data_IF_847932829249
#
_entry.id   IF_847932829249
#
_cell.length_a   1.000
_cell.length_b   1.000
_cell.length_c   1.000
_cell.angle_alpha   90.00
_cell.angle_beta   90.00
_cell.angle_gamma   90.00
#
_symmetry.space_group_name_H-M   'P 1'
#
loop_
_entity.id
_entity.type
_entity.pdbx_description
1 polymer ?
#
# COMPACT_ATOMS: atom_id res chain seq x y z
N UNK A 1 30.44 74.08 -24.73
CA UNK A 1 30.60 72.47 -25.14
C UNK A 1 29.76 72.06 -23.32
N UNK A 2 28.59 71.46 -23.34
CA UNK A 2 28.17 71.02 -21.83
C UNK A 2 27.42 69.66 -22.43
N UNK A 3 28.27 68.43 -21.98
CA UNK A 3 28.08 67.06 -22.07
C UNK A 3 26.95 67.08 -20.75
N UNK A 4 25.71 66.44 -21.50
CA UNK A 4 24.94 65.72 -20.69
C UNK A 4 25.01 64.50 -20.14
N UNK A 5 24.90 64.43 -18.91
CA UNK A 5 24.80 62.67 -18.11
C UNK A 5 23.60 62.28 -18.61
N UNK A 6 23.19 61.17 -19.04
CA UNK A 6 22.25 60.21 -19.30
C UNK A 6 21.89 59.40 -17.57
N UNK A 7 21.54 59.44 -17.05
CA UNK A 7 20.93 58.74 -15.56
C UNK A 7 19.89 57.55 -16.08
N UNK A 8 20.31 56.29 -16.41
CA UNK A 8 19.39 54.88 -16.14
C UNK A 8 18.94 54.58 -15.00
N UNK A 9 17.29 54.72 -15.10
CA UNK A 9 16.84 53.98 -14.31
C UNK A 9 16.55 52.68 -14.88
N UNK A 10 17.11 51.54 -14.06
CA UNK A 10 16.73 50.51 -13.74
C UNK A 10 15.48 50.02 -13.14
N UNK A 11 14.29 49.91 -13.19
CA UNK A 11 13.04 49.25 -13.00
C UNK A 11 13.41 47.60 -12.07
N UNK A 12 13.67 47.20 -11.47
CA UNK A 12 13.66 46.10 -10.79
C UNK A 12 11.68 45.48 -10.52
N UNK A 13 11.67 45.07 -11.53
CA UNK A 13 10.22 44.64 -11.25
C UNK A 13 10.66 42.91 -10.69
N UNK A 14 10.21 42.95 -9.29
CA UNK A 14 9.89 41.93 -8.19
C UNK A 14 8.70 40.90 -8.59
N UNK A 15 9.02 40.00 -9.39
CA UNK A 15 7.81 39.32 -9.73
C UNK A 15 7.58 38.36 -8.17
N UNK A 16 6.35 38.62 -7.74
CA UNK A 16 6.30 37.98 -6.00
C UNK A 16 5.14 36.97 -6.34
N UNK A 17 6.05 35.40 -5.92
CA UNK A 17 5.67 34.37 -6.19
C UNK A 17 4.44 34.68 -5.42
N UNK A 18 3.17 34.04 -5.58
CA UNK A 18 2.22 33.93 -4.68
C UNK A 18 2.43 32.28 -4.39
N UNK A 19 2.56 32.22 -2.89
CA UNK A 19 2.43 30.47 -2.59
C UNK A 19 1.33 31.02 -2.00
N UNK A 20 0.85 29.97 -2.77
CA UNK A 20 -0.84 29.50 -2.45
C UNK A 20 -0.81 28.81 -1.62
N UNK A 21 -0.71 28.72 -0.27
CA UNK A 21 -1.09 28.10 1.21
C UNK A 21 -2.37 27.15 0.79
N UNK A 22 -2.21 25.62 0.64
CA UNK A 22 -3.13 25.12 0.53
C UNK A 22 -3.58 24.68 1.99
N UNK A 23 -4.39 25.46 2.41
CA UNK A 23 -5.07 24.77 3.98
C UNK A 23 -5.03 23.24 4.12
N UNK A 24 -5.18 23.03 5.56
CA UNK A 24 -5.38 21.47 5.43
C UNK A 24 -6.90 20.90 4.93
N UNK A 25 -6.38 20.14 4.37
CA UNK A 25 -7.58 19.63 3.38
C UNK A 25 -8.55 18.84 4.53
N UNK A 26 -9.76 19.62 4.10
CA UNK A 26 -10.97 18.78 5.07
C UNK A 26 -10.97 17.39 5.20
N UNK A 27 -10.81 16.39 6.24
CA UNK A 27 -10.43 14.67 6.35
C UNK A 27 -11.53 14.55 5.61
N UNK A 28 -13.08 14.90 5.07
CA UNK A 28 -13.93 14.62 3.79
C UNK A 28 -13.69 14.10 2.70
N UNK A 29 -12.23 15.32 2.04
CA UNK A 29 -11.94 14.89 1.01
C UNK A 29 -10.64 14.20 0.77
N UNK A 30 -9.64 13.92 1.46
CA UNK A 30 -8.52 13.40 2.10
C UNK A 30 -8.81 12.02 0.49
N UNK A 31 -7.33 12.19 0.28
CA UNK A 31 -7.38 11.35 -0.86
C UNK A 31 -6.92 10.07 -0.13
N UNK A 32 -7.35 8.60 -0.73
CA UNK A 32 -7.06 7.43 -0.39
C UNK A 32 -5.89 6.72 -1.14
N UNK A 33 -4.55 6.50 -0.36
CA UNK A 33 -3.93 5.28 -0.86
C UNK A 33 -4.48 4.09 -0.31
N UNK A 34 -4.54 3.45 -1.17
CA UNK A 34 -5.09 1.82 -0.87
C UNK A 34 -4.39 1.00 -0.72
N UNK A 35 -3.55 0.22 0.12
CA UNK A 35 -2.65 -0.65 0.16
C UNK A 35 -2.67 -1.66 0.47
N UNK A 36 -3.99 -2.32 0.10
CA UNK A 36 -4.40 -3.98 -0.01
C UNK A 36 -5.49 -3.90 -1.22
N UNK A 37 -5.45 -4.15 -2.17
CA UNK A 37 -6.49 -4.43 -3.14
C UNK A 37 -6.22 -5.94 -4.40
N UNK A 38 -6.91 -6.56 -4.73
CA UNK A 38 -7.18 -7.88 -5.24
C UNK A 38 -7.71 -7.86 -6.36
N UNK A 39 -7.29 -7.85 -7.65
CA UNK A 39 -8.11 -8.14 -8.36
C UNK A 39 -7.83 -9.42 -9.39
N UNK A 40 -8.34 -10.73 -9.01
CA UNK A 40 -8.34 -11.98 -9.40
C UNK A 40 -9.34 -12.14 -10.73
N UNK A 41 -9.18 -13.08 -10.98
CA UNK A 41 -9.56 -13.88 -12.30
C UNK A 41 -11.53 -13.99 -11.83
N UNK A 42 -11.87 -14.07 -10.88
CA UNK A 42 -13.06 -14.16 -10.61
C UNK A 42 -13.55 -12.42 -10.71
N UNK A 43 -13.05 -11.54 -10.56
CA UNK A 43 -13.41 -10.09 -9.74
C UNK A 43 -12.92 -9.76 -11.64
N UNK A 44 -12.38 -10.26 -12.52
CA UNK A 44 -12.13 -9.67 -14.14
C UNK A 44 -13.26 -10.13 -14.62
N UNK A 45 -13.64 -11.19 -14.55
CA UNK A 45 -15.04 -11.50 -15.18
C UNK A 45 -16.32 -10.59 -14.81
N UNK A 46 -16.43 -10.47 -13.49
CA UNK A 46 -17.53 -9.79 -13.38
C UNK A 46 -17.32 -8.34 -13.36
N UNK A 47 -16.22 -7.78 -12.96
CA UNK A 47 -16.11 -6.30 -13.34
C UNK A 47 -15.04 -6.00 -13.82
N UNK A 48 -15.26 -5.51 -15.18
CA UNK A 48 -14.15 -5.59 -16.33
C UNK A 48 -13.17 -4.53 -16.13
N UNK A 49 -11.61 -4.09 -15.79
CA UNK A 49 -10.90 -3.17 -15.50
C UNK A 49 -11.80 -1.59 -15.46
N UNK A 50 -12.08 -1.81 -16.63
CA UNK A 50 -12.52 0.12 -17.00
C UNK A 50 -13.55 0.00 -15.78
N UNK A 51 -14.35 -0.66 -15.49
CA UNK A 51 -15.26 -0.35 -14.45
C UNK A 51 -14.85 -0.30 -12.83
N UNK A 52 -14.26 -1.46 -12.63
CA UNK A 52 -13.10 -1.77 -11.70
C UNK A 52 -11.89 -0.20 -10.92
N UNK A 53 -11.47 0.46 -12.23
CA UNK A 53 -10.71 1.73 -12.24
C UNK A 53 -11.97 2.80 -11.83
N UNK A 54 -13.20 2.99 -12.72
CA UNK A 54 -14.27 3.89 -12.23
C UNK A 54 -14.70 3.31 -10.45
N UNK A 55 -14.45 2.94 -10.03
CA UNK A 55 -14.98 2.29 -8.70
C UNK A 55 -13.42 2.71 -7.99
N UNK A 56 -12.51 2.89 -8.02
CA UNK A 56 -11.42 2.99 -7.32
C UNK A 56 -11.73 4.76 -7.51
N UNK A 57 -12.12 5.54 -8.96
CA UNK A 57 -12.03 6.94 -8.98
C UNK A 57 -13.09 7.86 -8.06
N UNK A 58 -14.19 6.88 -8.21
CA UNK A 58 -15.72 7.13 -7.13
C UNK A 58 -15.21 7.20 -5.69
N UNK A 59 -14.30 6.00 -5.48
CA UNK A 59 -13.67 6.20 -4.34
C UNK A 59 -13.12 7.04 -3.68
N UNK A 60 -12.27 7.78 -4.84
CA UNK A 60 -11.30 9.18 -4.22
C UNK A 60 -10.17 8.35 -3.66
N UNK A 61 -9.80 6.52 -4.19
CA UNK A 61 -8.66 6.70 -4.49
C UNK A 61 -7.60 6.64 -5.33
N UNK A 62 -6.65 7.53 -5.10
CA UNK A 62 -5.85 8.48 -6.09
C UNK A 62 -4.33 6.94 -6.05
N UNK A 63 -4.23 6.09 -5.37
CA UNK A 63 -2.96 5.23 -5.77
C UNK A 63 -3.54 3.76 -5.04
N UNK A 64 -3.36 2.49 -5.47
CA UNK A 64 -3.56 1.49 -5.42
C UNK A 64 -2.51 0.48 -5.50
N UNK A 65 -2.05 -0.52 -3.66
CA UNK A 65 -1.17 -1.37 -4.16
C UNK A 65 -1.87 -2.65 -5.02
N UNK A 66 -2.26 -3.00 -5.88
CA UNK A 66 -2.94 -4.22 -6.37
C UNK A 66 -2.03 -5.08 -6.71
N UNK A 67 -2.37 -6.74 -6.23
CA UNK A 67 -2.32 -7.83 -6.53
C UNK A 67 -3.37 -8.48 -6.90
N UNK A 68 -3.55 -9.93 -7.61
CA UNK A 68 -4.01 -11.05 -8.15
C UNK A 68 -3.31 -12.55 -8.33
N UNK A 69 -4.74 -13.07 -8.35
CA UNK A 69 -4.45 -14.78 -8.46
C UNK A 69 -5.31 -15.30 -9.90
N UNK A 70 -4.33 -15.43 -10.79
CA UNK A 70 -3.20 -15.01 -11.31
C UNK A 70 -2.58 -13.71 -11.65
N UNK A 71 -1.17 -13.11 -11.82
CA UNK A 71 -1.09 -11.68 -11.98
C UNK A 71 -1.63 -10.92 -13.57
N UNK A 72 -2.76 -11.41 -13.99
CA UNK A 72 -3.17 -10.91 -15.34
C UNK A 72 -3.64 -10.33 -15.12
N UNK A 73 -4.42 -10.32 -13.94
CA UNK A 73 -5.80 -9.07 -13.42
C UNK A 73 -5.05 -7.72 -13.16
N UNK A 74 -3.77 -8.08 -12.49
CA UNK A 74 -3.09 -6.90 -12.04
C UNK A 74 -2.49 -6.26 -13.39
N UNK A 75 -2.07 -6.84 -14.11
CA UNK A 75 -1.44 -6.17 -15.76
C UNK A 75 -2.64 -5.94 -16.16
N UNK A 76 -4.03 -6.26 -16.61
CA UNK A 76 -4.89 -5.78 -17.47
C UNK A 76 -5.50 -4.87 -16.73
N UNK A 77 -5.53 -4.63 -14.95
CA UNK A 77 -5.79 -2.82 -14.56
C UNK A 77 -4.53 -1.92 -14.24
N UNK A 78 -3.56 -2.83 -14.29
CA UNK A 78 -2.30 -1.30 -14.77
C UNK A 78 -2.05 -0.45 -16.05
N UNK A 79 -2.60 -1.45 -16.68
CA UNK A 79 -2.92 -0.99 -18.21
C UNK A 79 -4.17 0.12 -18.91
N UNK A 80 -5.23 -0.43 -17.51
CA UNK A 80 -6.13 0.55 -17.74
C UNK A 80 -6.28 1.79 -17.32
N UNK A 81 -5.62 2.35 -16.18
CA UNK A 81 -5.46 2.85 -15.20
C UNK A 81 -4.00 2.91 -14.56
N UNK A 82 -3.10 3.67 -15.03
CA UNK A 82 -1.49 2.98 -15.09
C UNK A 82 -1.30 4.55 -14.14
N UNK A 83 -2.12 5.62 -13.61
CA UNK A 83 -2.14 6.19 -13.24
C UNK A 83 -2.66 6.03 -11.34
N UNK A 84 -3.15 5.15 -11.25
CA UNK A 84 -3.56 4.28 -9.93
C UNK A 84 -3.02 3.57 -9.75
N UNK A 85 -2.66 2.69 -10.79
CA UNK A 85 -2.14 0.91 -9.96
C UNK A 85 -0.96 0.78 -9.84
N UNK A 86 -0.22 0.44 -8.61
CA UNK A 86 1.46 0.00 -7.97
C UNK A 86 0.90 -1.30 -8.13
N UNK A 87 1.62 -2.47 -8.79
CA UNK A 87 1.38 -3.31 -8.89
C UNK A 87 2.37 -4.01 -8.48
N UNK A 88 1.78 -5.32 -7.46
CA UNK A 88 2.85 -6.05 -6.46
C UNK A 88 2.56 -7.65 -7.27
N UNK A 89 3.36 -8.31 -6.77
CA UNK A 89 3.42 -9.79 -7.46
C UNK A 89 2.85 -11.13 -6.34
N UNK A 90 1.75 -11.35 -6.11
CA UNK A 90 1.23 -12.61 -5.46
C UNK A 90 1.84 -14.04 -6.15
N UNK A 91 2.45 -14.93 -5.12
CA UNK A 91 2.92 -15.70 -5.68
C UNK A 91 1.70 -16.85 -5.63
N UNK A 92 1.22 -16.88 -6.15
CA UNK A 92 -0.32 -17.76 -6.99
C UNK A 92 -1.08 -17.24 -8.04
N UNK A 93 -0.70 -18.68 -8.57
CA UNK A 93 -0.81 -19.00 -10.27
C UNK A 93 -2.40 -18.86 -10.74
N UNK A 94 -3.10 -19.84 -9.34
CA UNK A 94 -4.54 -19.57 -9.24
C UNK A 94 -5.02 -19.70 -7.75
N UNK A 95 -6.50 -20.01 -7.40
CA UNK A 95 -6.76 -19.39 -5.88
C UNK A 95 -6.53 -20.65 -5.18
N UNK A 96 -6.14 -21.36 -5.65
CA UNK A 96 -5.92 -22.99 -5.01
C UNK A 96 -4.33 -22.98 -4.14
N UNK A 97 -3.93 -21.81 -5.16
CA UNK A 97 -2.34 -21.59 -3.88
C UNK A 97 -2.32 -20.99 -2.99
N UNK A 98 -3.20 -20.20 -2.61
CA UNK A 98 -3.37 -19.91 -1.12
C UNK A 98 -3.49 -20.19 0.07
N UNK A 99 -3.55 -21.76 0.09
CA UNK A 99 -3.24 -22.48 1.08
C UNK A 99 -2.17 -23.42 1.26
N UNK A 100 -1.45 -23.76 -0.33
CA UNK A 100 -0.36 -24.55 -0.65
C UNK A 100 0.77 -24.64 -1.26
N UNK A 101 0.77 -22.65 -0.98
CA UNK A 101 2.13 -21.97 -2.17
C UNK A 101 3.55 -22.59 -1.36
N UNK A 102 3.45 -22.72 -0.19
CA UNK A 102 5.05 -23.04 0.40
C UNK A 102 5.62 -23.83 0.11
N UNK A 103 4.61 -25.17 -0.83
CA UNK A 103 5.39 -26.33 -0.91
C UNK A 103 5.14 -26.42 -2.39
N UNK A 104 4.80 -25.94 -3.16
CA UNK A 104 4.65 -25.87 -4.41
C UNK A 104 5.53 -25.11 -5.29
N UNK A 105 6.51 -25.99 -6.09
CA UNK A 105 7.42 -25.71 -6.42
C UNK A 105 7.39 -24.49 -7.52
N UNK A 106 6.13 -25.19 -8.67
CA UNK A 106 5.36 -24.16 -9.55
C UNK A 106 5.55 -22.89 -9.32
N UNK A 107 5.47 -22.74 -8.13
CA UNK A 107 5.40 -21.48 -7.55
C UNK A 107 6.56 -20.58 -7.80
N UNK A 108 7.87 -21.20 -8.09
CA UNK A 108 8.71 -20.32 -7.96
C UNK A 108 9.30 -20.09 -8.83
N UNK A 109 8.70 -21.05 -10.16
CA UNK A 109 9.16 -21.03 -11.90
C UNK A 109 7.95 -19.56 -12.21
N UNK A 110 6.76 -19.41 -11.47
CA UNK A 110 5.88 -18.97 -12.35
C UNK A 110 6.16 -17.53 -11.50
N UNK A 111 6.78 -17.14 -10.08
CA UNK A 111 7.43 -16.05 -9.93
C UNK A 111 8.34 -15.01 -10.59
N UNK A 112 9.26 -16.32 -10.50
CA UNK A 112 10.49 -16.04 -11.52
C UNK A 112 9.80 -15.32 -12.86
N UNK A 113 9.63 -16.25 -13.75
CA UNK A 113 8.98 -16.01 -14.68
C UNK A 113 7.78 -14.41 -15.24
N UNK A 114 7.17 -14.11 -14.14
CA UNK A 114 6.66 -12.75 -13.96
C UNK A 114 7.85 -11.75 -13.26
N UNK A 115 8.49 -11.94 -12.43
CA UNK A 115 9.80 -10.87 -12.31
C UNK A 115 10.37 -10.57 -13.57
N UNK A 116 10.51 -11.54 -14.40
CA UNK A 116 11.73 -11.20 -16.03
C UNK A 116 10.93 -10.55 -16.58
N UNK A 117 9.43 -10.40 -16.65
CA UNK A 117 8.61 -10.08 -17.96
C UNK A 117 7.88 -8.87 -17.25
N UNK A 118 8.06 -8.05 -16.18
CA UNK A 118 6.75 -7.19 -15.31
C UNK A 118 7.58 -6.57 -14.03
N UNK A 119 7.44 -5.12 -14.43
CA UNK A 119 8.01 -4.62 -12.79
C UNK A 119 6.72 -4.39 -11.78
N UNK A 120 7.40 -4.63 -10.39
CA UNK A 120 6.51 -4.91 -9.36
C UNK A 120 7.23 -4.16 -7.93
N UNK A 121 6.73 -3.71 -6.93
CA UNK A 121 6.73 -3.06 -6.16
C UNK A 121 7.25 -4.16 -4.54
N UNK A 122 6.28 -5.12 -4.68
CA UNK A 122 6.28 -6.16 -3.42
C UNK A 122 6.47 -7.74 -4.39
N UNK A 123 6.71 -8.60 -3.28
CA UNK A 123 6.17 -10.14 -3.39
C UNK A 123 5.42 -9.83 -1.92
N UNK A 124 3.79 -10.32 -3.03
CA UNK A 124 2.70 -10.70 -1.97
C UNK A 124 1.24 -10.32 -2.57
N UNK A 125 0.23 -9.98 -2.42
CA UNK A 125 -0.19 -10.73 -0.15
C UNK A 125 0.09 -12.17 -0.49
N UNK A 126 1.33 -12.19 0.62
CA UNK A 126 0.98 -14.42 0.45
C UNK A 126 0.42 -14.26 2.15
N UNK A 127 -0.28 -15.79 2.35
CA UNK A 127 -0.30 -16.03 3.52
C UNK A 127 0.73 -16.88 3.91
N UNK A 128 1.15 -16.81 5.13
CA UNK A 128 2.42 -17.47 5.75
C UNK A 128 2.48 -17.49 7.61
N UNK A 129 2.56 -18.62 7.93
CA UNK A 129 2.01 -18.85 9.16
C UNK A 129 3.27 -19.43 10.13
N UNK A 130 3.68 -19.07 11.11
CA UNK A 130 4.64 -19.61 11.85
C UNK A 130 5.86 -20.14 11.40
N UNK A 131 6.42 -21.39 11.88
CA UNK A 131 7.78 -22.10 11.46
C UNK A 131 7.37 -22.13 9.57
N UNK A 132 6.55 -22.40 8.86
CA UNK A 132 6.17 -22.28 7.04
C UNK A 132 7.12 -21.16 7.06
N UNK A 133 7.40 -20.19 7.30
CA UNK A 133 8.13 -19.06 6.98
C UNK A 133 9.94 -19.69 6.66
N UNK A 134 9.95 -20.74 7.21
CA UNK A 134 11.52 -21.39 7.07
C UNK A 134 11.52 -22.49 5.78
N UNK A 135 10.89 -22.53 5.14
CA UNK A 135 10.38 -23.24 4.30
C UNK A 135 11.13 -23.26 3.20
N UNK A 136 11.54 -23.94 1.95
CA UNK A 136 12.62 -23.50 0.81
C UNK A 136 11.91 -22.66 0.05
N UNK A 137 10.31 -22.44 -0.22
CA UNK A 137 9.87 -21.72 -1.17
C UNK A 137 9.61 -20.51 -0.94
N UNK A 138 9.07 -20.28 0.73
CA UNK A 138 8.86 -18.89 1.02
C UNK A 138 10.81 -17.86 1.33
N UNK A 139 11.37 -18.78 1.74
CA UNK A 139 13.03 -18.68 1.59
C UNK A 139 13.33 -17.75 0.51
N UNK A 140 13.01 -18.78 -0.69
CA UNK A 140 12.92 -18.31 -1.98
C UNK A 140 12.16 -17.10 -2.42
N UNK A 141 11.01 -16.68 -1.90
CA UNK A 141 10.19 -15.62 -2.28
C UNK A 141 11.12 -14.61 -1.21
N UNK A 142 11.92 -14.37 -0.30
CA UNK A 142 12.71 -13.71 0.71
C UNK A 142 13.98 -13.04 -0.50
N UNK A 143 14.54 -14.37 -0.84
CA UNK A 143 15.52 -14.31 -2.14
C UNK A 143 15.42 -13.68 -3.17
N UNK A 144 14.24 -13.57 -3.72
CA UNK A 144 13.76 -12.72 -4.86
C UNK A 144 13.63 -11.80 -4.64
N UNK A 145 12.91 -11.19 -3.53
CA UNK A 145 12.47 -10.12 -3.16
C UNK A 145 13.70 -9.38 -2.89
N UNK A 146 14.47 -9.49 -2.00
CA UNK A 146 16.13 -8.84 -2.18
C UNK A 146 16.44 -8.78 -3.63
N UNK A 147 16.45 -9.42 -4.61
CA UNK A 147 17.58 -9.25 -5.69
C UNK A 147 17.09 -8.39 -6.38
N UNK A 148 15.59 -8.10 -6.50
CA UNK A 148 15.04 -7.15 -7.24
C UNK A 148 14.54 -6.23 -6.50
N UNK A 149 14.85 -5.71 -5.54
CA UNK A 149 15.11 -4.56 -3.98
C UNK A 149 13.33 -4.36 -4.59
N UNK A 150 12.65 -5.64 -3.79
CA UNK A 150 11.16 -5.32 -4.06
C UNK A 150 10.90 -5.54 -2.01
N UNK A 151 9.52 -5.05 -1.50
CA UNK A 151 9.17 -5.43 -0.40
C UNK A 151 8.30 -6.92 -0.30
N UNK A 152 8.15 -7.37 0.87
CA UNK A 152 6.96 -8.46 1.02
C UNK A 152 5.99 -7.70 2.08
N UNK A 153 5.10 -8.22 1.08
CA UNK A 153 3.64 -7.99 1.68
C UNK A 153 2.86 -9.18 2.07
N UNK A 154 2.89 -9.17 3.29
CA UNK A 154 2.65 -10.42 4.59
C UNK A 154 1.56 -11.22 5.56
N UNK A 155 0.48 -11.88 4.83
CA UNK A 155 -0.58 -11.79 5.44
C UNK A 155 -0.30 -13.23 6.34
N UNK A 156 0.30 -12.94 7.51
CA UNK A 156 0.90 -13.53 8.40
C UNK A 156 0.96 -13.35 9.98
N UNK A 157 1.35 -14.83 11.11
CA UNK A 157 1.16 -13.92 12.30
C UNK A 157 2.74 -13.25 12.58
N UNK A 158 2.72 -12.62 13.52
CA UNK A 158 4.00 -12.41 13.72
C UNK A 158 5.16 -13.05 14.02
N UNK A 159 4.94 -14.63 14.70
CA UNK A 159 6.15 -15.67 14.43
C UNK A 159 6.83 -15.76 13.02
N UNK A 160 5.64 -15.32 11.79
CA UNK A 160 6.22 -15.88 10.68
C UNK A 160 7.03 -14.34 10.07
N UNK A 161 6.51 -13.40 10.14
CA UNK A 161 7.72 -11.97 10.05
C UNK A 161 8.81 -11.93 11.11
N UNK A 162 8.45 -12.62 12.30
CA UNK A 162 9.80 -12.29 12.92
C UNK A 162 11.04 -13.52 12.32
N UNK A 163 10.38 -14.14 11.73
CA UNK A 163 11.28 -15.28 10.69
C UNK A 163 11.90 -15.13 9.55
N UNK A 164 10.56 -14.02 8.74
CA UNK A 164 11.29 -13.26 7.64
C UNK A 164 12.32 -12.47 8.23
N UNK A 165 12.04 -11.70 9.10
CA UNK A 165 13.77 -10.45 9.95
C UNK A 165 14.53 -11.27 9.75
N UNK A 166 14.43 -12.54 10.28
CA UNK A 166 15.23 -13.77 10.62
C UNK A 166 16.48 -13.71 9.36
N UNK A 167 15.64 -14.20 8.10
CA UNK A 167 16.24 -14.29 7.02
C UNK A 167 17.01 -12.81 6.17
N UNK A 168 15.99 -11.53 6.76
CA UNK A 168 16.73 -10.45 5.90
C UNK A 168 16.41 -9.22 6.77
N UNK A 169 17.12 -9.06 7.81
CA UNK A 169 17.14 -8.33 8.76
C UNK A 169 16.62 -6.94 8.22
N UNK A 170 16.99 -6.36 6.85
CA UNK A 170 17.10 -4.90 6.26
C UNK A 170 15.61 -4.97 5.63
N UNK A 171 14.61 -6.20 5.13
CA UNK A 171 13.33 -6.27 4.82
C UNK A 171 12.56 -5.50 5.27
N UNK A 172 11.95 -4.61 3.81
CA UNK A 172 10.75 -4.02 4.00
C UNK A 172 9.49 -4.77 3.94
N UNK A 173 8.87 -4.65 4.85
CA UNK A 173 7.25 -5.51 5.02
C UNK A 173 6.38 -5.11 5.00
N UNK A 174 5.06 -5.27 4.48
CA UNK A 174 3.64 -4.88 4.70
C UNK A 174 3.40 -5.76 5.05
N UNK A 175 2.77 -5.63 6.66
CA UNK A 175 2.05 -6.59 7.46
C UNK A 175 0.19 -6.74 7.20
N UNK A 176 0.02 -7.26 6.34
CA UNK A 176 -1.56 -7.59 5.90
C UNK A 176 -2.50 -7.43 7.10
N UNK A 177 -3.73 -6.72 7.14
CA UNK A 177 -4.24 -6.74 8.47
C UNK A 177 -3.69 -5.78 10.00
N UNK A 178 -2.23 -5.90 9.85
CA UNK A 178 -1.90 -5.62 11.07
C UNK A 178 -1.48 -6.96 11.41
N UNK A 179 -1.24 -8.36 11.27
CA UNK A 179 -1.64 -9.76 11.40
C UNK A 179 -2.84 -9.98 12.47
N UNK A 180 -3.96 -9.54 12.07
CA UNK A 180 -4.72 -9.54 13.53
C UNK A 180 -4.58 -9.01 14.72
N UNK A 181 -3.51 -8.96 14.71
CA UNK A 181 -3.04 -8.60 16.41
C UNK A 181 -3.54 -7.94 17.17
N UNK A 182 -3.84 -7.61 18.43
CA UNK A 182 -4.04 -6.70 19.40
C UNK A 182 -2.96 -5.89 18.85
N UNK A 183 -3.66 -4.05 19.70
CA UNK A 183 -2.51 -3.03 19.84
C UNK A 183 -1.35 -3.03 20.45
N UNK A 184 -0.94 -4.01 21.18
CA UNK A 184 0.04 -4.46 22.16
C UNK A 184 1.08 -5.01 21.28
N UNK A 185 0.64 -6.01 20.76
CA UNK A 185 1.46 -7.01 19.85
C UNK A 185 2.18 -6.45 18.85
N UNK A 186 1.32 -5.36 17.81
CA UNK A 186 1.38 -4.45 17.00
C UNK A 186 2.57 -3.45 17.48
N UNK A 187 2.65 -3.35 17.88
CA UNK A 187 3.22 -1.82 19.16
C UNK A 187 4.48 -2.39 19.40
N UNK A 188 5.07 -3.63 20.14
CA UNK A 188 5.75 -4.49 20.27
C UNK A 188 6.76 -4.39 18.86
N UNK A 189 5.40 -5.08 17.76
CA UNK A 189 6.31 -5.02 16.39
C UNK A 189 7.10 -4.27 16.05
N UNK A 190 6.26 -2.98 15.61
CA UNK A 190 6.77 -1.79 15.24
C UNK A 190 8.06 -1.27 15.58
N UNK A 191 8.08 -1.48 17.02
CA UNK A 191 9.59 -0.86 18.18
C UNK A 191 10.27 -2.06 17.26
N UNK A 192 10.29 -3.05 17.25
CA UNK A 192 11.67 -4.19 16.89
C UNK A 192 11.81 -3.87 15.75
N UNK A 193 10.67 -3.58 14.73
CA UNK A 193 11.54 -3.43 13.31
C UNK A 193 11.19 -2.31 12.86
N UNK A 194 12.24 -1.61 12.50
CA UNK A 194 12.32 -0.13 12.06
C UNK A 194 11.83 0.01 10.65
N UNK A 195 11.57 -1.14 9.71
CA UNK A 195 11.05 -1.19 8.75
C UNK A 195 9.84 -1.88 8.18
N UNK A 196 9.11 -2.21 9.28
CA UNK A 196 7.57 -2.50 9.02
C UNK A 196 7.03 -1.72 9.06
N UNK A 197 6.20 -1.82 8.12
CA UNK A 197 4.43 -1.24 8.06
C UNK A 197 3.89 -1.88 7.89
N UNK A 198 2.09 -1.44 8.46
CA UNK A 198 0.92 -2.56 8.38
C UNK A 198 -0.30 -1.12 7.85
N UNK A 199 -0.91 -2.17 6.82
CA UNK A 199 -2.64 -1.48 6.80
C UNK A 199 -3.45 -2.51 8.37
N UNK A 200 -4.52 -1.60 7.37
CA UNK A 200 -5.73 -1.99 8.04
C UNK A 200 -6.70 -2.45 7.43
N UNK A 201 -6.65 -2.80 6.22
CA UNK A 201 -7.62 -3.76 5.49
C UNK A 201 -8.47 -4.84 6.40
N UNK A 202 -9.64 -4.67 6.12
CA UNK A 202 -10.52 -6.15 6.38
C UNK A 202 -10.55 -5.70 8.18
N UNK A 203 -9.75 -5.30 8.51
CA UNK A 203 -10.28 -4.57 10.58
C UNK A 203 -11.22 -3.94 10.68
N UNK A 204 -12.05 -4.34 11.72
CA UNK A 204 -13.44 -3.76 12.30
C UNK A 204 -12.63 -2.93 13.61
N UNK A 205 -11.65 -3.86 14.05
CA UNK A 205 -11.75 -3.75 15.32
C UNK A 205 -10.71 -2.43 15.78
N UNK A 206 -9.94 -1.63 14.91
CA UNK A 206 -9.30 -0.02 15.13
C UNK A 206 -10.49 1.02 15.06
N UNK A 207 -11.61 1.11 14.78
CA UNK A 207 -12.46 1.95 14.76
C UNK A 207 -14.11 1.62 14.91
N UNK A 208 -14.99 2.83 15.62
CA UNK A 208 -16.21 2.52 15.79
C UNK A 208 -16.79 3.90 15.86
N UNK A 209 -17.86 3.70 15.24
CA UNK A 209 -18.85 4.95 15.50
C UNK A 209 -18.41 6.28 14.86
N UNK A 210 -17.44 5.95 14.23
CA UNK A 210 -16.82 6.82 12.95
C UNK A 210 -15.53 7.90 13.95
N UNK A 211 -15.01 6.63 14.97
CA UNK A 211 -13.71 7.13 15.68
C UNK A 211 -12.53 5.87 15.42
N UNK A 212 -11.42 6.06 15.54
CA UNK A 212 -10.43 5.27 15.99
C UNK A 212 -10.92 4.57 17.85
N UNK A 213 -10.48 3.48 18.03
CA UNK A 213 -10.43 3.04 19.49
C UNK A 213 -9.69 3.20 19.83
N UNK A 214 -9.65 3.55 21.69
CA UNK A 214 -8.54 4.36 22.01
C UNK A 214 -7.02 4.06 21.81
N UNK A 215 -7.09 2.29 22.14
CA UNK A 215 -5.26 2.10 22.16
C UNK A 215 -5.07 2.04 20.72
N UNK A 216 -5.88 2.00 19.16
CA UNK A 216 -5.41 2.45 17.95
C UNK A 216 -5.29 3.71 17.72
N UNK A 217 -5.69 4.37 18.60
CA UNK A 217 -5.97 6.01 18.38
C UNK A 217 -4.51 6.33 18.97
N UNK A 218 -4.02 5.92 20.15
CA UNK A 218 -2.89 5.90 20.57
C UNK A 218 -1.84 5.35 19.71
N UNK A 219 -1.80 4.17 19.38
CA UNK A 219 -0.65 3.38 18.56
C UNK A 219 -0.93 4.58 16.88
N UNK A 220 -1.88 4.88 16.42
CA UNK A 220 -1.41 5.77 15.33
C UNK A 220 -0.80 7.28 15.43
N UNK A 221 -0.77 7.85 16.71
CA UNK A 221 -0.04 8.85 17.20
C UNK A 221 1.06 8.50 17.16
N UNK A 222 1.83 7.34 18.15
CA UNK A 222 3.05 6.94 18.40
C UNK A 222 3.88 6.31 17.02
N UNK A 223 2.97 6.04 15.82
CA UNK A 223 3.85 5.67 14.73
C UNK A 223 2.88 5.82 13.95
N UNK A 224 2.64 7.36 13.12
CA UNK A 224 2.20 8.07 12.44
C UNK A 224 2.29 7.58 11.41
N UNK A 225 3.71 7.16 10.49
CA UNK A 225 4.46 6.79 9.12
C UNK A 225 4.57 5.05 9.19
N UNK A 226 3.41 3.93 9.81
CA UNK A 226 3.61 2.69 9.65
C UNK A 226 2.14 2.81 9.72
N UNK A 227 0.75 3.04 9.80
CA UNK A 227 -0.16 2.37 8.85
C UNK A 227 -1.16 2.79 7.59
N UNK A 228 -1.65 2.03 7.46
CA UNK A 228 -2.19 2.42 5.38
C UNK A 228 -3.20 2.39 5.55
N UNK A 229 -4.85 2.55 5.22
CA UNK A 229 -5.67 2.36 4.42
C UNK A 229 -5.59 0.90 3.63
N UNK A 230 -6.20 0.21 3.46
CA UNK A 230 -6.60 -0.96 2.79
C UNK A 230 -8.32 -1.52 2.74
N UNK A 231 -8.42 -2.04 1.13
CA UNK A 231 -10.29 -2.67 1.38
C UNK A 231 -10.09 -3.87 1.27
N UNK A 232 -8.88 -4.88 0.54
CA UNK A 232 -8.93 -6.26 1.06
C UNK A 232 -10.32 -6.46 0.08
N UNK A 233 -10.18 -6.56 -1.62
CA UNK A 233 -11.01 -7.19 -2.09
C UNK A 233 -10.56 -8.55 -2.74
N UNK A 234 -10.84 -9.06 -1.77
CA UNK A 234 -10.73 -11.03 -2.17
C UNK A 234 -11.57 -11.47 -2.88
N UNK A 235 -12.74 -10.93 -2.54
CA UNK A 235 -14.21 -11.77 -3.79
C UNK A 235 -14.52 -10.53 -4.66
N UNK A 236 -15.28 -11.15 -5.36
CA UNK A 236 -15.38 -9.78 -6.48
C UNK A 236 -16.79 -8.83 -5.72
N UNK A 237 -17.46 -9.35 -4.88
CA UNK A 237 -18.73 -8.74 -3.97
C UNK A 237 -17.89 -7.71 -3.34
N UNK A 238 -16.76 -8.02 -2.78
CA UNK A 238 -16.10 -6.27 -1.95
C UNK A 238 -15.92 -5.29 -2.77
N UNK A 239 -16.00 -5.57 -4.10
CA UNK A 239 -15.40 -4.41 -5.30
C UNK A 239 -16.87 -2.83 -4.83
N UNK A 240 -18.16 -3.53 -4.52
CA UNK A 240 -18.95 -2.84 -4.38
C UNK A 240 -19.13 -1.80 -3.48
N UNK A 241 -18.36 -2.40 -2.12
CA UNK A 241 -18.48 -1.66 -0.74
C UNK A 241 -16.80 -0.75 -0.92
N UNK A 242 -15.77 -0.81 -1.72
CA UNK A 242 -14.85 0.27 -1.96
C UNK A 242 -15.11 1.39 -1.87
N UNK A 243 -16.01 2.19 -2.05
CA UNK A 243 -16.84 3.29 -2.26
C UNK A 243 -16.97 3.60 -0.34
N UNK A 244 -17.93 2.98 -0.31
CA UNK A 244 -17.93 3.20 1.66
C UNK A 244 -17.07 2.81 2.39
N UNK A 245 -16.51 1.77 2.10
CA UNK A 245 -15.16 1.63 2.84
C UNK A 245 -14.04 2.89 3.16
N UNK A 246 -13.95 3.57 1.76
CA UNK A 246 -13.21 4.93 1.64
C UNK A 246 -14.08 6.11 2.95
N UNK A 247 -15.15 6.06 2.26
CA UNK A 247 -16.29 7.00 3.14
C UNK A 247 -15.71 6.95 4.45
N UNK A 248 -15.95 5.64 5.95
CA UNK A 248 -16.08 5.47 6.82
C UNK A 248 -13.81 5.40 7.35
N UNK A 249 -13.49 5.33 6.59
CA UNK A 249 -12.44 5.40 6.94
C UNK A 249 -11.89 7.00 6.41
N UNK A 250 -12.72 7.63 5.87
CA UNK A 250 -12.61 8.99 6.13
C UNK A 250 -13.36 9.66 7.39
N UNK A 251 -13.97 8.74 7.54
CA UNK A 251 -14.66 9.05 9.01
C UNK A 251 -14.10 9.14 10.49
N UNK A 252 -13.18 7.59 10.60
CA UNK A 252 -12.78 8.10 11.76
C UNK A 252 -10.91 8.57 11.57
N UNK A 253 -11.04 8.85 10.39
CA UNK A 253 -9.41 10.02 10.18
C UNK A 253 -9.51 11.22 10.73
N UNK A 254 -10.71 11.35 10.43
CA UNK A 254 -11.23 12.91 11.18
C UNK A 254 -10.95 12.83 12.97
N UNK A 255 -10.86 12.21 13.21
CA UNK A 255 -10.71 12.68 15.20
C UNK A 255 -9.14 11.49 15.39
N UNK A 256 -8.26 11.90 14.28
CA UNK A 256 -6.50 11.58 14.35
C UNK A 256 -6.06 13.45 13.67
N UNK A 257 -5.54 13.33 14.87
CA UNK A 257 -4.44 14.84 14.39
C UNK A 257 -4.20 14.95 13.23
N UNK A 258 -4.49 15.81 12.56
CA UNK A 258 -4.25 16.10 10.10
C UNK A 258 -3.17 16.00 10.16
N UNK A 259 -2.12 15.78 10.50
CA UNK A 259 -1.31 15.37 9.62
C UNK A 259 -1.05 13.64 9.90
N UNK A 260 -1.50 13.35 11.04
CA UNK A 260 -1.53 11.81 11.51
C UNK A 260 -2.63 10.95 10.35
N UNK A 261 -3.72 11.53 10.54
CA UNK A 261 -4.71 11.59 9.17
C UNK A 261 -4.45 11.30 8.31
N UNK A 262 -3.79 12.20 7.38
CA UNK A 262 -2.97 12.49 5.96
C UNK A 262 -1.93 11.61 5.77
N UNK A 263 -1.00 11.18 6.55
CA UNK A 263 -0.11 10.18 6.65
C UNK A 263 -0.95 8.63 6.36
N UNK A 264 -1.91 8.67 7.19
CA UNK A 264 -2.07 7.29 7.18
C UNK A 264 -3.54 7.02 6.04
N UNK A 265 -3.61 7.85 5.31
CA UNK A 265 -4.80 8.10 4.39
C UNK A 265 -3.80 8.12 3.11
N UNK A 266 -3.11 8.74 2.88
CA UNK A 266 -2.25 8.56 1.68
C UNK A 266 -0.90 8.46 1.83
N UNK A 267 -0.06 9.22 2.32
CA UNK A 267 1.04 9.94 2.47
C UNK A 267 2.40 9.14 3.31
N UNK A 268 1.94 7.70 3.75
CA UNK A 268 2.75 6.79 3.58
C UNK A 268 2.59 5.88 2.83
N UNK A 269 1.66 5.70 1.97
CA UNK A 269 1.62 4.38 0.76
C UNK A 269 2.28 5.30 -0.63
N UNK A 270 2.00 6.67 -0.47
CA UNK A 270 3.17 7.59 -1.43
C UNK A 270 4.39 7.16 -1.40
N UNK A 271 4.93 7.34 0.00
CA UNK A 271 6.26 7.49 0.39
C UNK A 271 7.09 5.89 0.56
N UNK A 272 5.82 5.00 0.28
CA UNK A 272 6.87 3.64 0.46
C UNK A 272 6.33 2.99 -0.75
N UNK A 273 5.50 3.09 -1.69
CA UNK A 273 4.93 2.31 -2.60
C UNK A 273 5.35 3.09 -3.52
N UNK A 274 4.53 4.28 -3.63
CA UNK A 274 4.27 5.30 -4.76
C UNK A 274 5.48 6.27 -5.39
N UNK A 275 6.67 6.50 -4.69
CA UNK A 275 8.26 6.24 -4.60
C UNK A 275 8.90 5.18 -5.32
N UNK A 276 8.22 4.15 -5.33
CA UNK A 276 9.22 2.97 -5.47
C UNK A 276 8.94 2.32 -6.90
N UNK A 277 7.56 2.84 -7.29
CA UNK A 277 7.07 2.73 -8.36
C UNK A 277 7.54 3.21 -9.56
N UNK A 278 7.43 4.95 -8.90
CA UNK A 278 8.00 6.01 -9.65
C UNK A 278 9.79 5.42 -10.07
N UNK A 279 10.42 4.99 -9.49
CA UNK A 279 11.93 4.25 -9.70
C UNK A 279 11.80 3.00 -10.47
N UNK A 280 10.65 2.94 -11.09
CA UNK A 280 11.10 1.70 -11.84
C UNK A 280 9.94 1.91 -13.45
N UNK A 281 9.56 2.80 -13.35
CA UNK A 281 9.10 3.49 -14.64
C UNK A 281 10.26 3.99 -15.62
#
# INVERSE_FOLDING_TARGET
MREGRAVAVVLLSGALAAATAHGPARAADLPIFDAHIHYSHDAVDQLPPKEAAAVLRKAGVTRALVSSSNDEGTQKLLAEAPEIIIPELRPYRTRADTSGWTREEGVVVYVEERLKKYKYVAIGEFHLYGADADLPIPRRMVELAKQYGLMLHAHSDADAVERLYKQWPEARILWAHSGFERPERVREMLKKHPTLVADLAFRTDHASGGKPNPEWRELFIEFPDRFMVGTDTYVPERWYFVPEHAKWSREWLKDLPPDVAEKIAYKNGEAVFGAAWARKK
#
